data_IF_150038794858
#
_entry.id   IF_150038794858
#
_cell.length_a   1.000
_cell.length_b   1.000
_cell.length_c   1.000
_cell.angle_alpha   90.00
_cell.angle_beta   90.00
_cell.angle_gamma   90.00
#
_symmetry.space_group_name_H-M   'P 1'
#
loop_
_entity.id
_entity.type
_entity.pdbx_description
1 polymer ?
#
# COMPACT_ATOMS: atom_id res chain seq x y z
N UNK A 1 -3.37 -0.60 -13.35
CA UNK A 1 -4.12 -0.82 -11.75
C UNK A 1 -2.98 -0.83 -10.94
N UNK A 2 -2.75 0.24 -10.34
CA UNK A 2 -1.01 0.61 -9.70
C UNK A 2 -1.27 0.35 -8.00
N UNK A 3 -0.32 0.73 -7.21
CA UNK A 3 -0.08 0.85 -6.15
C UNK A 3 0.39 2.54 -5.82
N UNK A 4 0.07 2.92 -4.59
CA UNK A 4 0.24 4.34 -4.39
C UNK A 4 2.03 4.69 -3.23
N UNK A 5 2.66 2.90 -3.80
CA UNK A 5 4.02 3.26 -2.51
C UNK A 5 4.96 4.14 -3.55
N UNK A 6 4.60 5.00 -4.69
CA UNK A 6 5.63 5.96 -5.28
C UNK A 6 4.69 7.11 -5.69
N UNK A 7 4.81 8.35 -5.45
CA UNK A 7 4.37 9.52 -5.56
C UNK A 7 4.12 9.72 -7.46
N UNK A 8 2.83 9.80 -7.97
CA UNK A 8 2.48 9.82 -9.19
C UNK A 8 2.48 11.09 -10.15
N UNK A 9 2.88 11.57 -11.11
CA UNK A 9 2.37 12.68 -11.28
C UNK A 9 0.68 13.26 -11.79
N UNK A 10 1.29 14.47 -12.20
CA UNK A 10 -0.35 15.11 -12.09
C UNK A 10 -1.36 14.20 -13.24
N UNK A 11 -0.41 13.78 -14.86
CA UNK A 11 -1.12 12.94 -15.55
C UNK A 11 -1.29 11.65 -15.23
N UNK A 12 -0.73 11.05 -14.47
CA UNK A 12 -1.40 9.74 -14.19
C UNK A 12 -2.64 10.16 -13.17
N UNK A 13 -2.40 10.98 -12.06
CA UNK A 13 -3.58 11.27 -11.57
C UNK A 13 -5.09 11.77 -12.24
N UNK A 14 -4.71 12.40 -13.33
CA UNK A 14 -5.80 12.91 -13.69
C UNK A 14 -6.25 11.74 -14.91
N UNK A 15 -5.62 10.62 -15.36
CA UNK A 15 -5.99 9.24 -16.33
C UNK A 15 -7.17 8.68 -15.71
N UNK A 16 -8.26 8.43 -16.28
CA UNK A 16 -9.49 7.90 -15.53
C UNK A 16 -9.14 6.26 -15.96
N UNK A 17 -8.76 6.03 -16.54
CA UNK A 17 -8.19 4.48 -16.76
C UNK A 17 -7.35 4.09 -15.75
N UNK A 18 -6.20 4.62 -14.92
CA UNK A 18 -5.30 4.56 -14.15
C UNK A 18 -6.05 4.22 -12.22
N UNK A 19 -6.23 3.44 -11.87
CA UNK A 19 -6.78 2.59 -10.56
C UNK A 19 -5.66 2.86 -10.00
N UNK A 20 -5.83 3.39 -8.59
CA UNK A 20 -4.83 3.53 -7.60
C UNK A 20 -5.59 2.59 -6.23
N UNK A 21 -4.64 1.78 -5.77
CA UNK A 21 -4.69 1.03 -4.70
C UNK A 21 -3.82 1.29 -3.34
N UNK A 22 -4.34 2.11 -2.32
CA UNK A 22 -3.74 2.27 -0.89
C UNK A 22 -2.99 1.05 -0.68
N UNK A 23 -1.85 1.45 -0.38
CA UNK A 23 -0.76 -0.01 0.64
C UNK A 23 -0.84 0.71 1.71
N UNK A 24 -0.76 2.02 2.19
CA UNK A 24 -0.13 2.44 3.27
C UNK A 24 -1.19 1.62 4.81
N UNK A 25 -2.56 1.26 4.64
CA UNK A 25 -3.28 0.44 5.53
C UNK A 25 -1.73 -1.17 5.94
N UNK A 26 -1.77 -2.01 4.53
CA UNK A 26 -0.69 -2.81 4.36
C UNK A 26 0.35 -2.86 5.29
N UNK A 27 1.38 -1.68 4.97
CA UNK A 27 2.63 -1.04 5.45
C UNK A 27 2.57 -0.54 6.90
N UNK A 28 1.33 -0.08 7.72
CA UNK A 28 1.04 0.08 9.04
C UNK A 28 1.16 -1.17 9.75
N UNK A 29 0.24 -1.93 9.04
CA UNK A 29 0.17 -3.22 10.13
C UNK A 29 1.37 -4.21 10.22
N UNK A 30 2.06 -3.98 9.10
CA UNK A 30 3.07 -4.68 9.01
C UNK A 30 4.57 -4.36 10.00
N UNK A 31 4.38 -2.71 10.37
CA UNK A 31 4.96 -2.04 11.06
C UNK A 31 4.86 -2.53 12.59
N UNK A 32 3.63 -2.56 12.84
CA UNK A 32 2.65 -2.78 13.80
C UNK A 32 2.82 -3.90 14.27
N UNK A 33 3.05 -5.42 13.58
CA UNK A 33 3.23 -6.71 13.75
C UNK A 33 4.69 -6.76 13.85
N UNK A 34 5.56 -6.25 13.43
CA UNK A 34 7.38 -6.23 13.33
C UNK A 34 7.78 -5.63 15.12
N UNK A 35 6.88 -4.38 15.71
CA UNK A 35 6.81 -4.08 16.60
C UNK A 35 6.48 -4.95 18.00
N UNK A 36 5.87 -5.73 17.48
CA UNK A 36 4.78 -6.50 18.70
C UNK A 36 5.23 -8.23 18.64
N UNK A 37 6.67 -8.35 17.75
CA UNK A 37 6.96 -9.52 17.72
C UNK A 37 5.63 -10.80 17.31
N UNK A 38 4.78 -10.28 16.39
CA UNK A 38 3.86 -11.01 15.60
C UNK A 38 4.11 -10.81 14.43
N UNK A 39 3.66 -12.28 14.29
CA UNK A 39 3.99 -12.90 12.52
C UNK A 39 3.30 -11.76 11.71
N UNK A 40 4.55 -11.06 10.47
CA UNK A 40 3.74 -10.21 9.34
C UNK A 40 3.14 -11.33 8.12
N UNK A 41 3.27 -12.89 8.45
CA UNK A 41 3.01 -13.87 6.87
C UNK A 41 1.44 -14.02 7.34
N UNK A 42 0.69 -13.17 8.31
CA UNK A 42 -0.71 -13.21 8.62
C UNK A 42 -1.53 -12.31 7.58
N UNK A 43 -0.55 -11.64 7.37
CA UNK A 43 -1.20 -10.31 6.22
C UNK A 43 -1.18 -10.79 4.48
N UNK A 44 -0.92 -12.07 4.14
CA UNK A 44 -0.86 -12.75 3.21
C UNK A 44 -1.91 -14.23 2.82
N UNK A 45 -2.40 -14.35 4.23
CA UNK A 45 -3.89 -15.21 4.09
C UNK A 45 -5.18 -14.52 4.27
#
# INVERSE_FOLDING_TARGET
>A
MITDSIEQPDEVLNCSKIRRVPVAPLMGEAIRRIANEESVSKLFD
#
